data_IF_014175511744
#
_entry.id   IF_014175511744
#
_cell.length_a   1.000
_cell.length_b   1.000
_cell.length_c   1.000
_cell.angle_alpha   90.00
_cell.angle_beta   90.00
_cell.angle_gamma   90.00
#
_symmetry.space_group_name_H-M   'P 1'
#
loop_
_entity.id
_entity.type
_entity.pdbx_description
1 polymer ?
#
# COMPACT_ATOMS: atom_id res chain seq x y z
N UNK A 1 -7.25 41.85 -18.46
CA UNK A 1 -5.91 40.85 -18.57
C UNK A 1 -5.05 41.24 -17.23
N UNK A 2 -5.42 41.52 -16.37
CA UNK A 2 -4.67 42.43 -15.01
C UNK A 2 -4.89 42.39 -13.47
N UNK A 3 -5.47 41.04 -13.04
CA UNK A 3 -5.96 40.60 -12.11
C UNK A 3 -5.63 39.70 -11.19
N UNK A 4 -4.54 38.63 -12.05
CA UNK A 4 -3.94 37.67 -11.84
C UNK A 4 -2.50 37.73 -10.72
N UNK A 5 -1.91 39.07 -11.51
CA UNK A 5 -0.67 39.09 -10.49
C UNK A 5 -0.61 39.23 -8.90
N UNK A 6 -2.38 39.82 -8.19
CA UNK A 6 -2.23 40.70 -7.03
C UNK A 6 -2.16 39.34 -5.94
N UNK A 7 -2.28 37.61 -6.14
CA UNK A 7 -2.62 36.54 -5.30
C UNK A 7 -1.02 35.73 -4.84
N UNK A 8 0.01 37.02 -5.43
CA UNK A 8 1.42 36.19 -4.48
C UNK A 8 2.02 36.88 -3.46
N UNK A 9 1.06 38.25 -3.24
CA UNK A 9 1.96 38.71 -1.66
C UNK A 9 1.40 37.55 -0.59
N UNK A 10 2.89 36.94 -0.49
CA UNK A 10 2.96 35.99 0.68
C UNK A 10 2.92 36.41 2.27
N UNK A 11 1.21 36.05 2.21
CA UNK A 11 0.61 36.76 3.54
C UNK A 11 1.27 36.06 4.60
N UNK A 12 2.20 36.84 5.45
CA UNK A 12 3.12 36.35 7.06
C UNK A 12 2.18 36.35 7.98
N UNK A 13 0.77 36.36 7.64
CA UNK A 13 -0.06 36.33 8.66
C UNK A 13 -0.43 34.88 8.88
N UNK A 14 -0.84 33.81 10.00
CA UNK A 14 -1.64 32.28 9.92
C UNK A 14 -2.82 32.71 9.63
N UNK A 15 -3.15 31.76 9.06
CA UNK A 15 -4.62 31.79 8.07
C UNK A 15 -5.59 31.10 10.15
N UNK A 16 -6.65 31.71 9.36
CA UNK A 16 -7.84 32.32 10.28
C UNK A 16 -8.85 30.51 10.02
N UNK A 17 -8.81 30.15 11.14
CA UNK A 17 -9.84 28.72 11.67
C UNK A 17 -10.77 28.99 11.01
N UNK A 18 -10.98 29.64 9.80
CA UNK A 18 -12.51 29.70 9.01
C UNK A 18 -11.72 28.81 7.47
N UNK A 19 -10.54 29.56 7.23
CA UNK A 19 -10.05 29.58 6.18
C UNK A 19 -9.21 28.36 6.00
N UNK A 20 -8.61 27.50 7.23
CA UNK A 20 -8.17 26.61 7.16
C UNK A 20 -9.53 25.23 6.88
N UNK A 21 -10.50 25.68 7.67
CA UNK A 21 -11.74 24.63 7.27
C UNK A 21 -12.10 24.23 6.05
N UNK A 22 -12.14 25.71 5.08
CA UNK A 22 -12.32 25.86 4.11
C UNK A 22 -11.42 25.20 3.24
N UNK A 23 -10.29 24.92 3.50
CA UNK A 23 -8.91 24.51 2.71
C UNK A 23 -9.13 23.19 2.78
N UNK A 24 -9.10 22.54 4.49
CA UNK A 24 -9.74 21.22 4.53
C UNK A 24 -10.80 20.68 3.63
N UNK A 25 -11.81 21.14 3.69
CA UNK A 25 -12.99 21.05 2.96
C UNK A 25 -12.56 20.78 1.25
N UNK A 26 -11.80 21.48 0.84
CA UNK A 26 -11.51 21.33 -0.60
C UNK A 26 -10.38 20.57 -0.74
N UNK A 27 -10.34 19.53 0.08
CA UNK A 27 -8.91 18.77 0.11
C UNK A 27 -7.80 18.96 0.39
N UNK A 28 -7.50 20.19 0.43
CA UNK A 28 -5.94 20.56 0.66
C UNK A 28 -5.59 20.68 1.86
N UNK A 29 -4.89 20.09 2.20
CA UNK A 29 -4.65 18.70 3.43
C UNK A 29 -3.12 18.96 3.18
N UNK A 30 -2.42 19.09 4.45
CA UNK A 30 -0.72 19.12 4.67
C UNK A 30 -1.17 16.99 4.89
N UNK A 31 0.03 16.39 3.67
CA UNK A 31 -0.08 15.05 3.69
C UNK A 31 1.72 14.88 3.97
N UNK A 32 2.41 14.20 4.50
CA UNK A 32 4.02 13.95 4.21
C UNK A 32 3.96 12.42 3.66
N UNK A 33 4.56 12.78 2.41
CA UNK A 33 5.16 11.66 1.61
C UNK A 33 5.69 10.53 2.19
N UNK A 34 6.82 11.15 3.05
CA UNK A 34 7.96 10.24 3.53
C UNK A 34 7.03 9.50 5.04
N UNK A 35 6.49 10.12 5.31
CA UNK A 35 5.93 9.61 6.34
C UNK A 35 5.46 8.59 6.37
N UNK A 36 4.59 8.47 4.99
CA UNK A 36 4.05 6.98 4.53
C UNK A 36 4.52 6.16 4.62
N UNK A 37 5.67 6.02 3.91
CA UNK A 37 6.59 5.42 3.08
C UNK A 37 7.38 5.16 4.46
N UNK A 38 7.91 5.89 5.29
CA UNK A 38 8.77 5.37 6.57
C UNK A 38 8.33 4.19 7.51
N UNK A 39 6.64 4.51 7.62
CA UNK A 39 5.35 3.91 8.19
C UNK A 39 5.67 2.40 7.93
N UNK A 40 5.48 2.07 6.17
CA UNK A 40 5.37 1.00 5.68
C UNK A 40 6.48 -0.01 5.94
N UNK A 41 7.74 1.11 5.51
CA UNK A 41 8.87 -0.05 5.85
C UNK A 41 9.00 -0.21 7.20
N UNK A 42 8.54 0.45 8.02
CA UNK A 42 8.95 0.31 9.24
C UNK A 42 7.92 -1.13 9.91
N UNK A 43 6.82 -0.80 9.36
CA UNK A 43 5.90 -2.36 9.76
C UNK A 43 6.46 -3.45 8.41
N UNK A 44 6.91 -3.23 7.41
CA UNK A 44 7.40 -4.59 6.99
C UNK A 44 9.05 -5.02 7.60
N UNK A 45 9.75 -4.09 8.53
CA UNK A 45 10.63 -5.15 8.94
C UNK A 45 10.39 -5.58 10.23
N UNK A 46 8.95 -5.09 11.16
CA UNK A 46 8.18 -5.79 12.04
C UNK A 46 7.60 -7.13 12.11
N UNK A 47 6.82 -7.04 10.38
CA UNK A 47 5.89 -7.85 10.22
C UNK A 47 7.90 -9.27 10.03
N UNK A 48 8.50 -8.64 8.87
CA UNK A 48 9.52 -9.96 8.41
C UNK A 48 10.34 -10.35 10.19
N UNK A 49 10.59 -9.35 11.12
CA UNK A 49 10.62 -9.68 12.63
C UNK A 49 10.34 -11.23 12.99
N UNK A 50 8.90 -10.82 13.20
CA UNK A 50 8.04 -11.97 13.40
C UNK A 50 7.36 -13.06 12.87
N UNK A 51 7.69 -13.14 11.10
CA UNK A 51 6.82 -13.78 10.39
C UNK A 51 7.93 -14.72 9.40
N UNK A 52 9.57 -13.79 9.62
CA UNK A 52 9.96 -14.79 8.77
C UNK A 52 10.27 -16.16 9.01
N UNK A 53 9.88 -16.69 10.31
CA UNK A 53 10.75 -18.21 10.43
C UNK A 53 9.13 -19.13 9.62
N UNK A 54 8.02 -18.52 9.56
CA UNK A 54 6.89 -19.13 8.90
C UNK A 54 6.69 -19.03 7.32
N UNK A 55 7.46 -17.67 6.97
CA UNK A 55 7.65 -17.31 5.71
C UNK A 55 8.50 -17.72 5.02
N UNK A 56 9.79 -18.30 5.64
CA UNK A 56 10.80 -19.25 5.17
C UNK A 56 10.19 -20.51 4.76
N UNK A 57 10.17 -21.20 5.97
CA UNK A 57 9.44 -22.30 6.21
C UNK A 57 8.45 -22.27 5.49
N UNK A 58 7.26 -22.12 5.08
CA UNK A 58 6.54 -22.16 3.40
C UNK A 58 7.94 -22.24 2.64
N UNK A 59 8.77 -21.60 2.30
CA UNK A 59 9.54 -21.17 1.19
C UNK A 59 10.17 -22.46 0.65
N UNK A 60 10.68 -22.84 2.08
CA UNK A 60 11.69 -24.29 2.02
C UNK A 60 10.11 -25.25 1.69
N UNK A 61 9.34 -25.63 2.35
CA UNK A 61 8.50 -26.30 1.91
C UNK A 61 7.94 -26.71 0.47
N UNK A 62 7.93 -25.22 -0.30
CA UNK A 62 7.49 -25.61 -1.90
C UNK A 62 8.93 -25.73 -2.44
N UNK A 63 10.15 -25.13 -2.03
CA UNK A 63 11.00 -25.91 -2.69
C UNK A 63 11.30 -27.68 -2.82
N UNK A 64 11.33 -28.16 -1.54
CA UNK A 64 11.16 -29.37 -1.37
C UNK A 64 10.18 -30.20 -2.05
N UNK A 65 9.01 -29.82 -2.33
CA UNK A 65 7.80 -30.11 -2.97
C UNK A 65 8.17 -30.08 -4.27
N UNK A 66 8.90 -29.11 -5.21
CA UNK A 66 8.92 -29.08 -6.72
C UNK A 66 10.34 -30.10 -6.34
N UNK A 67 11.23 -29.90 -6.03
CA UNK A 67 12.39 -30.53 -6.19
C UNK A 67 12.29 -32.45 -6.03
N UNK A 68 11.52 -32.72 -4.41
CA UNK A 68 11.34 -33.99 -4.86
C UNK A 68 10.57 -34.27 -5.73
N UNK A 69 9.48 -34.22 -6.46
CA UNK A 69 8.63 -34.47 -7.13
C UNK A 69 9.03 -34.24 -8.75
N UNK A 70 10.09 -33.50 -8.74
CA UNK A 70 10.25 -32.89 -9.91
C UNK A 70 10.58 -34.01 -11.37
N UNK A 71 10.98 -35.44 -10.73
CA UNK A 71 11.13 -36.38 -11.32
C UNK A 71 9.40 -37.37 -11.50
N UNK A 72 8.60 -36.98 -10.99
CA UNK A 72 7.30 -37.90 -11.23
C UNK A 72 6.44 -37.06 -11.66
N UNK A 73 6.67 -35.48 -12.13
CA UNK A 73 5.90 -34.58 -12.85
C UNK A 73 5.36 -34.96 -14.12
N UNK A 74 4.48 -35.93 -14.68
CA UNK A 74 4.09 -36.33 -15.76
C UNK A 74 3.72 -34.77 -16.42
N UNK A 75 4.53 -34.07 -17.07
CA UNK A 75 3.77 -32.96 -18.13
C UNK A 75 2.40 -33.18 -19.10
N UNK A 76 1.86 -32.66 -18.85
CA UNK A 76 0.31 -32.97 -19.80
C UNK A 76 -0.53 -32.30 -19.62
N UNK A 77 -1.58 -31.60 -20.81
CA UNK A 77 -2.31 -31.01 -20.94
C UNK A 77 -3.66 -30.72 -19.63
N UNK A 78 -3.51 -32.11 -19.11
CA UNK A 78 -4.90 -32.29 -17.84
C UNK A 78 -4.36 -31.87 -16.33
N UNK A 79 -2.34 -32.21 -16.55
CA UNK A 79 -1.90 -31.99 -15.26
C UNK A 79 -1.12 -30.69 -15.08
N UNK A 80 -1.05 -29.66 -16.17
CA UNK A 80 -0.37 -28.67 -16.15
C UNK A 80 -1.26 -27.80 -15.62
N UNK A 81 -2.72 -27.39 -16.22
CA UNK A 81 -3.25 -26.26 -14.95
C UNK A 81 -3.66 -26.67 -13.43
N UNK A 82 -3.92 -27.89 -13.11
CA UNK A 82 -3.71 -27.86 -11.52
C UNK A 82 -2.35 -27.20 -10.84
N UNK A 83 -1.15 -28.11 -11.88
CA UNK A 83 -0.48 -27.91 -11.44
C UNK A 83 0.17 -25.99 -10.58
N UNK A 84 0.29 -25.15 -11.77
CA UNK A 84 0.39 -24.13 -12.37
C UNK A 84 -0.52 -23.26 -11.21
N UNK A 85 -2.08 -23.59 -11.20
CA UNK A 85 -3.18 -23.63 -9.81
C UNK A 85 -2.00 -23.28 -8.41
N UNK A 86 -1.92 -24.71 -8.45
CA UNK A 86 -1.88 -25.17 -6.82
C UNK A 86 -0.23 -23.98 -6.43
N UNK A 87 0.79 -23.86 -7.28
CA UNK A 87 1.83 -22.72 -7.30
C UNK A 87 1.36 -21.61 -7.13
N UNK A 88 0.27 -21.06 -7.62
CA UNK A 88 0.07 -19.60 -7.67
C UNK A 88 -0.48 -19.75 -6.49
N UNK A 89 -1.94 -20.40 -5.79
CA UNK A 89 -1.78 -20.40 -4.22
C UNK A 89 -1.16 -20.59 -2.90
N UNK A 90 0.17 -21.82 -3.82
CA UNK A 90 1.22 -21.38 -2.55
C UNK A 90 2.19 -20.30 -2.34
N UNK A 91 1.77 -19.65 -3.43
CA UNK A 91 3.11 -18.41 -3.34
C UNK A 91 2.29 -17.07 -2.90
N UNK A 92 1.06 -16.81 -3.45
CA UNK A 92 -0.21 -15.75 -2.47
C UNK A 92 -0.33 -16.24 -1.41
N UNK A 93 -0.45 -17.47 -0.79
CA UNK A 93 -0.52 -17.71 0.58
C UNK A 93 0.77 -17.24 1.33
N UNK A 94 1.63 -17.41 0.75
CA UNK A 94 3.05 -16.90 1.11
C UNK A 94 3.23 -15.16 1.22
N UNK A 95 2.75 -14.51 0.28
CA UNK A 95 3.04 -13.36 -0.39
C UNK A 95 1.73 -12.35 0.74
N UNK A 96 0.83 -13.09 0.71
CA UNK A 96 -0.95 -12.57 1.32
C UNK A 96 -0.54 -11.54 2.97
N UNK A 97 0.30 -12.46 3.76
CA UNK A 97 0.38 -11.34 5.15
C UNK A 97 0.96 -9.84 4.73
N UNK A 98 2.11 -10.06 3.77
CA UNK A 98 2.74 -8.93 3.39
C UNK A 98 1.94 -7.94 2.87
N UNK A 99 1.10 -8.46 1.79
CA UNK A 99 0.40 -7.66 0.77
C UNK A 99 -1.05 -6.93 1.87
N UNK A 100 -1.60 -7.69 2.64
CA UNK A 100 -2.36 -7.31 3.50
C UNK A 100 -2.06 -6.61 4.43
N UNK A 101 -0.83 -6.79 5.28
CA UNK A 101 -0.69 -5.43 5.64
C UNK A 101 -0.13 -4.66 5.22
N UNK A 102 0.41 -4.19 4.23
CA UNK A 102 0.70 -2.95 3.58
C UNK A 102 -0.34 -2.47 3.23
N UNK A 103 -1.28 -2.58 2.94
CA UNK A 103 -2.70 -2.11 2.50
C UNK A 103 -3.36 -1.78 3.46
N UNK A 104 -3.12 -2.42 4.67
CA UNK A 104 -3.55 -2.22 6.42
C UNK A 104 -3.17 -1.02 6.87
N UNK A 105 -1.84 -0.59 6.82
CA UNK A 105 -0.81 0.28 7.13
C UNK A 105 -0.90 1.51 6.27
N UNK A 106 -0.63 1.57 4.86
CA UNK A 106 -1.20 2.56 4.02
C UNK A 106 -2.48 2.96 4.07
N UNK A 107 -3.72 2.10 4.28
CA UNK A 107 -4.77 2.94 4.37
C UNK A 107 -4.81 3.74 5.86
N UNK A 108 -4.67 2.95 6.74
CA UNK A 108 -4.36 3.23 8.64
C UNK A 108 -3.58 5.19 8.47
N UNK A 109 -2.07 4.77 7.94
CA UNK A 109 -1.43 5.96 7.64
C UNK A 109 -2.83 6.84 7.00
N UNK A 110 -2.67 7.02 5.80
CA UNK A 110 -3.72 8.41 5.35
C UNK A 110 -4.97 8.77 5.87
N UNK A 111 -5.50 7.89 6.43
CA UNK A 111 -6.11 8.40 7.27
C UNK A 111 -5.89 9.42 8.46
N UNK A 112 -4.87 8.51 9.46
CA UNK A 112 -4.44 9.33 10.50
C UNK A 112 -3.59 10.56 10.19
N UNK A 113 -3.27 10.91 8.71
CA UNK A 113 -2.60 12.15 8.28
C UNK A 113 -3.56 13.05 7.97
N UNK A 114 -4.66 12.44 7.24
CA UNK A 114 -5.32 13.88 6.53
C UNK A 114 -6.93 13.25 7.12
N UNK A 115 -6.86 12.77 7.85
CA UNK A 115 -9.16 11.69 8.35
C UNK A 115 -9.40 11.58 7.22
N UNK A 116 -10.72 11.62 7.58
CA UNK A 116 -11.57 10.90 6.38
C UNK A 116 -12.52 12.40 5.98
N UNK A 117 -11.76 12.96 4.53
CA UNK A 117 -12.21 13.58 3.79
C UNK A 117 -12.79 13.14 2.52
N UNK A 118 -13.64 13.62 2.50
CA UNK A 118 -14.81 13.46 1.49
C UNK A 118 -14.64 14.87 0.72
N UNK A 119 -13.86 15.64 -0.13
CA UNK A 119 -13.97 16.21 -1.27
C UNK A 119 -14.77 16.38 -2.47
N UNK A 120 -15.79 16.46 -2.90
CA UNK A 120 -16.48 16.61 -4.55
C UNK A 120 -15.51 17.09 -5.51
N UNK A 121 -15.03 18.75 -4.71
CA UNK A 121 -14.49 19.39 -5.36
C UNK A 121 -12.32 18.84 -5.59
N UNK A 122 -12.15 17.76 -5.12
CA UNK A 122 -11.32 17.17 -5.33
C UNK A 122 -10.85 15.81 -6.34
N UNK A 123 -12.24 15.80 -6.81
CA UNK A 123 -12.72 14.30 -7.65
C UNK A 123 -13.05 14.80 -9.09
N UNK A 124 -12.63 16.59 -9.27
CA UNK A 124 -13.04 16.81 -10.52
C UNK A 124 -11.70 17.79 -10.86
N UNK A 125 -11.50 16.93 -12.52
CA UNK A 125 -10.20 17.50 -13.09
C UNK A 125 -9.99 19.32 -13.14
N UNK A 126 -8.95 19.80 -12.80
CA UNK A 126 -8.91 21.12 -13.68
C UNK A 126 -9.04 21.39 -14.39
#
# INVERSE_FOLDING_TARGET
MAEEEKKDQEKTEQPTPKRRQEAREKGQVAKSQEVTSVTILLACLILFYFNAEIMVGKMMEMTRWILGESGSFIIDSNTIQPLVQTLVYKIFGILAPLLLMVICVAISVNVMQVGFILSSESIQPK
#
